data_IF_369650088510
#
_entry.id   IF_369650088510
#
_cell.length_a   1.000
_cell.length_b   1.000
_cell.length_c   1.000
_cell.angle_alpha   90.00
_cell.angle_beta   90.00
_cell.angle_gamma   90.00
#
_symmetry.space_group_name_H-M   'P 1'
#
loop_
_entity.id
_entity.type
_entity.pdbx_description
1 polymer ?
#
# COMPACT_ATOMS: atom_id res chain seq x y z
N UNK A 1 -90.65 23.41 -8.78
CA UNK A 1 -91.09 23.93 -10.07
C UNK A 1 -89.65 24.87 -10.68
N UNK A 2 -88.85 24.32 -11.38
CA UNK A 2 -88.15 25.13 -12.04
C UNK A 2 -87.21 26.66 -12.26
N UNK A 3 -86.02 26.28 -11.72
CA UNK A 3 -84.36 26.18 -12.56
C UNK A 3 -83.99 27.91 -13.16
N UNK A 4 -82.68 28.02 -13.22
CA UNK A 4 -81.79 29.25 -14.04
C UNK A 4 -80.92 29.64 -12.81
N UNK A 5 -79.62 29.85 -13.12
CA UNK A 5 -79.08 29.36 -13.34
C UNK A 5 -77.35 30.33 -13.53
N UNK A 6 -76.58 29.49 -14.01
CA UNK A 6 -75.46 30.17 -13.38
C UNK A 6 -73.72 29.64 -13.62
N UNK A 7 -73.48 29.61 -14.64
CA UNK A 7 -71.96 28.91 -14.67
C UNK A 7 -70.48 30.14 -14.43
N UNK A 8 -69.50 29.85 -13.50
CA UNK A 8 -68.39 30.40 -13.90
C UNK A 8 -67.31 29.90 -13.50
N UNK A 9 -66.24 30.09 -14.58
CA UNK A 9 -65.03 29.54 -14.60
C UNK A 9 -64.09 28.99 -13.54
N UNK A 10 -63.51 27.82 -13.51
CA UNK A 10 -62.39 27.52 -12.43
C UNK A 10 -61.19 27.80 -13.57
N UNK A 11 -59.99 28.91 -12.96
CA UNK A 11 -58.93 28.56 -13.36
C UNK A 11 -57.52 27.65 -13.36
N UNK A 12 -57.16 27.00 -13.77
CA UNK A 12 -56.44 25.82 -13.75
C UNK A 12 -54.99 25.73 -12.06
N UNK A 13 -54.96 24.73 -11.83
CA UNK A 13 -53.64 24.05 -11.98
C UNK A 13 -52.27 25.15 -11.74
N UNK A 14 -52.05 25.44 -10.63
CA UNK A 14 -50.19 25.69 -10.40
C UNK A 14 -49.94 24.31 -9.24
N UNK A 15 -49.30 23.74 -10.14
CA UNK A 15 -48.88 22.58 -9.13
C UNK A 15 -47.58 23.32 -9.35
N UNK A 16 -47.01 23.59 -8.08
CA UNK A 16 -44.94 23.78 -8.04
C UNK A 16 -44.25 22.93 -8.35
N UNK A 17 -43.45 23.06 -8.85
CA UNK A 17 -42.50 21.82 -9.20
C UNK A 17 -41.98 21.31 -7.80
N UNK A 18 -42.36 19.72 -7.71
CA UNK A 18 -41.29 18.87 -6.56
C UNK A 18 -40.05 19.06 -6.86
N UNK A 19 -39.44 19.83 -6.19
CA UNK A 19 -37.72 19.96 -6.11
C UNK A 19 -37.84 18.35 -5.94
N UNK A 20 -36.89 17.32 -6.90
CA UNK A 20 -36.76 16.01 -6.46
C UNK A 20 -36.02 15.89 -5.00
N UNK A 21 -37.03 15.25 -4.22
CA UNK A 21 -36.75 14.91 -2.73
C UNK A 21 -35.26 14.30 -3.38
N UNK A 22 -34.36 14.39 -2.64
CA UNK A 22 -32.78 14.09 -2.41
C UNK A 22 -33.14 12.33 -1.87
N UNK A 23 -32.97 11.46 -2.61
CA UNK A 23 -33.44 10.00 -2.00
C UNK A 23 -31.62 10.63 -1.20
N UNK A 24 -32.79 9.82 0.53
CA UNK A 24 -31.24 10.22 1.50
C UNK A 24 -30.09 9.06 1.26
N UNK A 25 -29.19 9.47 1.04
CA UNK A 25 -27.85 8.24 0.20
C UNK A 25 -27.81 7.69 1.89
N UNK A 26 -28.60 6.59 1.50
CA UNK A 26 -28.59 5.31 2.40
C UNK A 26 -27.02 5.21 2.97
N UNK A 27 -26.70 5.57 3.91
CA UNK A 27 -25.14 5.48 4.42
C UNK A 27 -24.40 4.71 3.73
N UNK A 28 -23.62 5.20 2.72
CA UNK A 28 -22.49 4.53 2.46
C UNK A 28 -21.20 4.50 3.38
N UNK A 29 -21.62 4.50 4.83
CA UNK A 29 -20.01 4.75 5.76
C UNK A 29 -20.46 3.30 6.07
N UNK A 30 -19.76 2.12 5.65
CA UNK A 30 -18.91 1.41 6.36
C UNK A 30 -18.32 2.05 6.67
N UNK A 31 -18.52 2.49 8.14
CA UNK A 31 -17.66 3.15 9.08
C UNK A 31 -16.80 2.34 10.15
N UNK A 32 -17.00 0.80 10.57
CA UNK A 32 -16.44 -0.04 10.49
C UNK A 32 -14.86 -0.02 10.11
N UNK A 33 -14.39 0.01 8.87
CA UNK A 33 -13.45 0.21 8.45
C UNK A 33 -12.30 1.17 7.98
N UNK A 34 -12.83 2.78 8.56
CA UNK A 34 -12.11 3.21 8.64
C UNK A 34 -12.01 3.71 10.18
N UNK A 35 -12.79 3.97 11.42
CA UNK A 35 -12.02 3.39 12.67
C UNK A 35 -11.04 2.78 12.90
N UNK A 36 -11.32 1.27 12.52
CA UNK A 36 -9.81 -0.07 12.42
C UNK A 36 -8.95 1.16 11.03
N UNK A 37 -8.83 1.80 10.27
CA UNK A 37 -8.03 2.56 9.75
C UNK A 37 -6.99 2.92 10.83
N UNK A 38 -7.77 3.84 12.12
CA UNK A 38 -7.42 5.19 12.34
C UNK A 38 -6.83 4.26 13.45
N UNK A 39 -7.65 2.91 14.18
CA UNK A 39 -6.94 1.92 15.27
C UNK A 39 -5.63 1.66 14.86
N UNK A 40 -5.76 0.77 13.46
CA UNK A 40 -4.32 0.41 13.14
C UNK A 40 -3.26 1.63 13.26
N UNK A 41 -3.40 3.01 13.42
CA UNK A 41 -2.40 3.91 13.00
C UNK A 41 -2.35 3.96 14.09
N UNK A 42 -2.63 4.39 15.08
CA UNK A 42 -2.63 4.20 16.89
C UNK A 42 -1.38 3.49 17.39
N UNK A 43 -2.16 2.24 16.94
CA UNK A 43 -1.27 1.09 17.35
C UNK A 43 0.35 0.96 16.76
N UNK A 44 0.47 1.35 15.69
CA UNK A 44 1.54 1.83 14.89
C UNK A 44 2.57 2.67 15.87
N UNK A 45 2.27 3.76 15.65
CA UNK A 45 2.33 5.08 16.51
C UNK A 45 2.85 4.81 17.86
N UNK A 46 1.85 3.78 18.59
CA UNK A 46 2.62 3.59 20.09
C UNK A 46 3.41 2.55 19.99
N UNK A 47 3.59 1.79 19.08
CA UNK A 47 4.70 0.97 18.99
C UNK A 47 6.40 1.25 18.48
N UNK A 48 5.70 2.16 17.53
CA UNK A 48 7.38 3.27 17.46
C UNK A 48 7.73 3.69 18.40
N UNK A 49 6.99 4.75 19.52
CA UNK A 49 7.28 5.29 20.63
C UNK A 49 7.63 4.28 21.90
N UNK A 50 7.04 3.38 22.10
CA UNK A 50 7.07 2.62 23.44
C UNK A 50 7.79 1.20 23.31
N UNK A 51 7.72 0.78 21.98
CA UNK A 51 8.90 -0.31 21.84
C UNK A 51 9.57 -0.24 19.93
N UNK A 52 10.48 0.37 19.71
CA UNK A 52 11.12 1.11 18.61
C UNK A 52 11.72 -0.39 18.30
N UNK A 53 12.37 -0.83 18.92
CA UNK A 53 13.12 -2.12 18.62
C UNK A 53 12.01 -3.61 18.12
N UNK A 54 10.75 -3.56 18.64
CA UNK A 54 9.59 -4.45 18.20
C UNK A 54 9.32 -4.22 16.85
N UNK A 55 9.96 -2.75 16.54
CA UNK A 55 8.75 -1.89 15.65
C UNK A 55 9.59 -2.00 13.97
N UNK A 56 10.79 -1.77 14.84
CA UNK A 56 12.21 -1.76 13.31
C UNK A 56 12.62 -3.52 13.04
N UNK A 57 12.02 -4.79 14.15
CA UNK A 57 12.25 -5.86 13.57
C UNK A 57 11.15 -6.43 12.68
N UNK A 58 10.00 -5.59 12.94
CA UNK A 58 8.60 -6.35 12.12
C UNK A 58 9.13 -5.58 10.68
N UNK A 59 9.86 -4.76 10.32
CA UNK A 59 10.10 -3.58 9.24
C UNK A 59 11.50 -4.59 8.61
N UNK A 60 12.15 -5.15 9.65
CA UNK A 60 12.95 -6.24 9.02
C UNK A 60 12.30 -7.20 8.31
N UNK A 61 11.59 -7.40 8.94
CA UNK A 61 10.50 -9.01 8.46
C UNK A 61 9.88 -8.52 7.15
N UNK A 62 9.49 -7.54 6.79
CA UNK A 62 8.43 -6.53 5.71
C UNK A 62 9.79 -6.65 4.55
N UNK A 63 10.66 -6.37 4.66
CA UNK A 63 11.91 -6.12 3.60
C UNK A 63 12.29 -7.25 3.39
N UNK A 64 12.54 -8.43 4.59
CA UNK A 64 13.27 -9.77 4.13
C UNK A 64 12.14 -10.45 3.29
N UNK A 65 11.27 -10.25 3.50
CA UNK A 65 9.56 -10.78 2.75
C UNK A 65 9.81 -10.63 0.98
N UNK A 66 9.90 -8.95 1.56
CA UNK A 66 9.41 -8.56 -0.35
C UNK A 66 11.23 -9.23 -1.13
N UNK A 67 12.30 -9.39 -0.43
CA UNK A 67 13.51 -10.12 -0.90
C UNK A 67 13.44 -11.37 -1.40
N UNK A 68 13.12 -12.06 -0.60
CA UNK A 68 12.58 -13.64 -0.82
C UNK A 68 11.38 -13.74 -2.40
N UNK A 69 10.59 -13.40 -2.49
CA UNK A 69 9.34 -13.47 -3.06
C UNK A 69 9.95 -13.05 -4.14
N UNK A 70 11.13 -11.59 -4.55
CA UNK A 70 11.40 -11.16 -5.40
C UNK A 70 12.59 -11.96 -6.08
N UNK A 71 13.52 -12.73 -5.35
CA UNK A 71 14.22 -13.70 -5.61
C UNK A 71 13.80 -14.57 -6.14
N UNK A 72 12.69 -15.31 -5.91
CA UNK A 72 11.77 -16.23 -6.17
C UNK A 72 11.21 -15.94 -7.97
N UNK A 73 10.49 -14.79 -8.19
CA UNK A 73 9.99 -14.23 -9.06
C UNK A 73 11.17 -13.46 -9.97
N UNK A 74 12.45 -13.59 -10.05
CA UNK A 74 13.22 -13.48 -10.71
C UNK A 74 13.87 -15.17 -11.40
N UNK A 75 13.97 -15.90 -10.27
CA UNK A 75 14.24 -17.10 -11.15
C UNK A 75 12.91 -17.79 -11.48
N UNK A 76 12.03 -17.44 -11.77
CA UNK A 76 10.69 -18.12 -12.44
C UNK A 76 10.66 -16.94 -13.79
N UNK A 77 10.87 -16.06 -13.90
CA UNK A 77 11.51 -14.92 -15.12
C UNK A 77 12.48 -15.38 -16.18
N UNK A 78 13.63 -15.93 -15.29
CA UNK A 78 14.66 -16.68 -15.92
C UNK A 78 14.82 -17.77 -16.47
N UNK A 79 14.08 -19.04 -15.72
CA UNK A 79 13.95 -20.09 -16.27
C UNK A 79 12.78 -19.62 -18.11
N UNK A 80 11.56 -19.03 -17.79
CA UNK A 80 11.06 -18.36 -19.09
C UNK A 80 12.24 -17.76 -20.13
N UNK A 81 12.65 -16.85 -20.06
CA UNK A 81 13.92 -15.55 -20.48
C UNK A 81 14.57 -17.02 -21.07
N UNK A 82 15.53 -17.88 -20.66
CA UNK A 82 16.37 -18.63 -21.32
C UNK A 82 15.74 -19.81 -22.29
N UNK A 83 14.20 -19.78 -21.99
CA UNK A 83 13.37 -20.79 -22.92
C UNK A 83 12.69 -20.12 -24.05
N UNK A 84 13.60 -19.03 -24.40
CA UNK A 84 12.54 -17.71 -24.78
C UNK A 84 11.36 -17.19 -25.07
N UNK A 85 10.90 -17.88 -24.14
CA UNK A 85 9.82 -17.45 -23.61
C UNK A 85 8.89 -15.74 -23.55
N UNK A 86 8.07 -15.68 -24.42
CA UNK A 86 7.85 -14.41 -24.35
C UNK A 86 6.67 -13.94 -22.53
N UNK A 87 6.55 -14.78 -21.91
CA UNK A 87 5.93 -14.67 -20.95
C UNK A 87 6.50 -14.92 -19.98
N UNK A 88 8.09 -14.24 -19.67
CA UNK A 88 8.57 -14.24 -18.94
C UNK A 88 8.44 -12.89 -18.04
N UNK A 89 7.84 -11.52 -18.36
CA UNK A 89 7.70 -10.71 -17.54
C UNK A 89 6.44 -11.06 -16.81
N UNK A 90 5.17 -11.81 -16.93
CA UNK A 90 4.07 -12.55 -16.43
C UNK A 90 4.45 -13.12 -15.43
N UNK A 91 5.49 -14.22 -15.96
CA UNK A 91 5.42 -15.05 -14.81
C UNK A 91 6.86 -14.38 -13.76
N UNK A 92 7.57 -13.44 -13.76
CA UNK A 92 7.60 -12.69 -12.72
C UNK A 92 7.16 -12.27 -11.89
N UNK A 93 5.79 -10.83 -11.84
CA UNK A 93 4.52 -10.72 -11.79
C UNK A 93 3.52 -11.74 -11.07
N UNK A 94 3.39 -12.59 -11.59
CA UNK A 94 1.99 -12.92 -11.17
C UNK A 94 2.15 -13.44 -9.62
N UNK A 95 3.31 -13.92 -9.02
CA UNK A 95 3.20 -14.34 -7.49
C UNK A 95 3.81 -13.23 -6.96
N UNK A 96 4.01 -12.14 -7.35
CA UNK A 96 4.61 -10.40 -6.27
C UNK A 96 3.79 -10.48 -5.03
N UNK A 97 2.70 -10.91 -5.43
CA UNK A 97 1.31 -10.46 -4.28
C UNK A 97 1.56 -11.12 -3.50
N UNK A 98 2.08 -12.75 -3.44
CA UNK A 98 2.76 -13.51 -2.15
C UNK A 98 3.65 -12.44 -0.70
N UNK A 99 3.99 -11.67 -1.44
CA UNK A 99 4.80 -10.90 -0.75
C UNK A 99 3.97 -9.84 0.25
N UNK A 100 2.93 -9.21 -0.12
CA UNK A 100 2.36 -7.80 0.53
C UNK A 100 1.33 -8.99 1.69
N UNK A 101 0.59 -10.08 0.49
CA UNK A 101 -0.06 -11.04 1.78
C UNK A 101 0.29 -11.15 2.88
N UNK A 102 1.69 -12.02 3.06
CA UNK A 102 2.55 -12.34 3.95
C UNK A 102 2.66 -11.32 4.70
N UNK A 103 3.35 -9.86 4.66
CA UNK A 103 3.14 -8.27 5.22
C UNK A 103 2.07 -8.40 6.05
N UNK A 104 0.88 -8.28 5.82
CA UNK A 104 -0.44 -7.75 5.83
C UNK A 104 -0.50 -9.15 6.91
N UNK A 105 -0.41 -10.73 6.44
CA UNK A 105 -0.81 -11.65 7.39
C UNK A 105 0.07 -11.65 8.94
N UNK A 106 1.52 -11.19 8.43
CA UNK A 106 2.42 -11.25 9.70
C UNK A 106 2.57 -10.23 10.56
N UNK A 107 1.51 -8.86 10.11
CA UNK A 107 1.33 -7.33 10.83
C UNK A 107 2.75 -7.17 10.87
N UNK A 108 3.46 -6.95 9.31
CA UNK A 108 4.71 -6.47 9.56
C UNK A 108 4.85 -5.11 9.21
N UNK A 109 5.94 -4.07 9.14
CA UNK A 109 5.87 -2.36 8.63
C UNK A 109 6.15 -2.32 7.33
N UNK A 110 5.56 -1.82 6.29
CA UNK A 110 5.90 -2.28 5.31
C UNK A 110 6.14 -0.52 4.98
N UNK A 111 6.62 0.15 4.32
CA UNK A 111 7.22 1.97 4.31
C UNK A 111 6.27 2.46 3.10
N UNK A 112 5.47 1.50 2.16
CA UNK A 112 4.97 2.23 1.45
C UNK A 112 3.24 2.26 2.04
N UNK A 113 3.10 1.09 2.46
CA UNK A 113 1.38 1.15 3.16
C UNK A 113 1.28 2.43 4.53
N UNK A 114 2.74 1.77 5.45
CA UNK A 114 2.94 3.48 6.31
C UNK A 114 2.62 4.58 6.15
N UNK A 115 3.04 4.90 4.46
CA UNK A 115 2.73 5.99 3.97
C UNK A 115 1.01 6.41 3.94
N UNK A 116 0.61 5.48 3.70
CA UNK A 116 -1.18 5.75 3.83
C UNK A 116 -1.38 5.79 5.21
N UNK A 117 -1.00 4.87 6.22
CA UNK A 117 -1.68 4.98 7.48
C UNK A 117 -1.23 6.65 8.02
N UNK A 118 -0.11 6.67 7.95
CA UNK A 118 0.49 7.59 8.74
C UNK A 118 -0.44 9.13 8.07
N UNK A 119 -0.24 9.27 7.11
CA UNK A 119 -0.72 10.23 6.39
C UNK A 119 -2.29 10.78 6.67
N UNK A 120 -3.13 9.62 7.26
CA UNK A 120 -4.67 9.28 7.37
C UNK A 120 -4.47 9.85 9.35
N UNK A 121 -3.36 9.17 9.80
CA UNK A 121 -3.72 9.86 10.67
C UNK A 121 -3.23 11.08 11.53
N UNK A 122 -2.50 11.63 10.65
CA UNK A 122 -2.01 13.24 10.35
C UNK A 122 -3.38 14.12 9.93
N UNK A 123 -4.45 13.57 8.94
CA UNK A 123 -5.32 13.98 8.35
C UNK A 123 -5.93 14.47 9.48
N UNK A 124 -6.49 13.15 10.28
CA UNK A 124 -7.52 12.86 11.54
C UNK A 124 -6.79 13.49 12.75
N UNK A 125 -5.70 13.97 13.02
CA UNK A 125 -5.61 14.78 14.05
C UNK A 125 -5.06 13.84 15.17
N UNK A 126 -4.28 12.60 14.74
CA UNK A 126 -4.09 11.49 15.48
C UNK A 126 -2.46 11.31 15.51
N UNK A 127 -2.23 12.00 14.73
CA UNK A 127 -0.35 11.91 14.64
C UNK A 127 0.34 13.21 14.17
N UNK A 128 0.92 13.38 14.68
CA UNK A 128 1.98 15.01 13.87
C UNK A 128 3.09 14.41 13.03
N UNK A 129 3.26 15.34 12.20
CA UNK A 129 4.39 15.30 10.77
C UNK A 129 5.61 14.57 11.17
N UNK A 130 6.08 14.79 12.64
CA UNK A 130 7.28 14.35 13.11
C UNK A 130 7.25 13.18 13.62
N UNK A 131 6.00 12.54 14.04
CA UNK A 131 5.78 11.34 14.42
C UNK A 131 5.55 10.33 13.05
N UNK A 132 4.77 11.12 11.93
CA UNK A 132 5.08 10.02 10.59
C UNK A 132 6.34 10.33 9.69
N UNK A 133 7.06 11.22 10.13
CA UNK A 133 8.38 10.96 9.05
C UNK A 133 9.65 10.01 10.13
N UNK A 134 9.56 10.18 11.33
CA UNK A 134 10.08 9.19 12.23
C UNK A 134 10.17 7.74 11.97
N UNK A 135 8.12 7.57 11.78
CA UNK A 135 8.54 6.12 11.47
C UNK A 135 8.50 5.93 10.31
N UNK A 136 8.42 6.66 8.56
CA UNK A 136 9.01 6.51 7.63
C UNK A 136 10.27 6.32 7.73
N UNK A 137 11.24 6.56 8.22
CA UNK A 137 12.51 6.87 8.68
C UNK A 137 13.05 4.93 9.15
N UNK A 138 12.11 4.58 10.06
CA UNK A 138 12.60 3.90 10.79
C UNK A 138 12.12 2.45 10.19
N UNK A 139 10.54 2.77 9.43
CA UNK A 139 10.31 1.66 8.68
C UNK A 139 11.37 1.25 7.30
N UNK A 140 11.38 2.34 6.82
CA UNK A 140 12.48 2.55 5.66
C UNK A 140 13.96 1.59 5.68
N UNK A 141 14.19 2.22 6.62
CA UNK A 141 15.62 1.66 7.33
C UNK A 141 15.68 0.22 7.59
N UNK A 142 14.38 0.10 8.56
CA UNK A 142 13.97 -1.71 8.70
C UNK A 142 13.90 -2.27 7.49
N UNK A 143 13.40 -1.56 6.40
CA UNK A 143 13.00 -2.87 5.39
C UNK A 143 14.47 -3.26 4.68
N UNK A 144 15.41 -1.56 4.20
CA UNK A 144 16.49 -2.16 3.96
C UNK A 144 17.19 -3.34 4.62
N UNK A 145 17.14 -3.00 5.81
CA UNK A 145 18.23 -3.84 6.64
C UNK A 145 17.78 -5.39 6.55
N UNK A 146 16.30 -5.55 6.03
CA UNK A 146 15.51 -7.21 6.22
C UNK A 146 16.28 -7.55 4.73
N UNK A 147 16.61 -6.93 3.72
CA UNK A 147 16.54 -6.69 2.50
C UNK A 147 18.03 -7.69 2.53
N UNK A 148 18.81 -6.59 2.93
CA UNK A 148 20.52 -6.75 2.96
C UNK A 148 20.76 -8.40 4.00
N UNK A 149 20.04 -8.62 5.08
CA UNK A 149 20.33 -9.43 5.59
C UNK A 149 19.65 -10.64 5.20
N UNK A 150 18.63 -10.74 4.47
CA UNK A 150 17.99 -11.80 3.68
C UNK A 150 19.38 -11.94 2.40
N UNK A 151 19.76 -10.51 1.61
CA UNK A 151 20.53 -11.31 0.60
C UNK A 151 22.22 -11.40 0.68
N UNK A 152 22.48 -11.32 1.96
CA UNK A 152 24.00 -11.80 2.61
C UNK A 152 24.02 -13.30 2.67
N UNK A 153 22.49 -13.67 3.37
CA UNK A 153 22.00 -15.05 3.71
C UNK A 153 22.49 -15.96 2.51
N UNK A 154 21.41 -15.29 1.45
CA UNK A 154 20.85 -15.84 0.12
C UNK A 154 22.28 -15.93 -0.63
N UNK A 155 23.25 -15.20 -0.66
CA UNK A 155 24.97 -15.09 -1.22
C UNK A 155 25.35 -16.21 -0.82
N UNK A 156 25.10 -16.64 0.47
CA UNK A 156 26.12 -17.88 0.75
C UNK A 156 24.74 -19.07 0.32
N UNK A 157 23.85 -19.17 -0.09
CA UNK A 157 22.65 -20.43 -0.71
C UNK A 157 23.23 -20.47 -2.22
N UNK A 158 23.70 -19.56 -2.83
CA UNK A 158 24.33 -19.68 -4.27
C UNK A 158 24.14 -18.33 -4.78
N UNK A 159 23.16 -17.77 -4.21
CA UNK A 159 22.42 -16.79 -4.91
C UNK A 159 21.59 -16.50 -6.51
N UNK A 160 22.02 -15.75 -7.28
CA UNK A 160 21.79 -15.56 -8.42
C UNK A 160 22.42 -16.70 -9.50
N UNK A 161 23.12 -17.15 -9.14
CA UNK A 161 24.06 -18.43 -10.08
C UNK A 161 24.69 -17.78 -10.94
N UNK A 162 24.19 -18.11 -12.30
CA UNK A 162 25.45 -17.91 -13.10
C UNK A 162 24.53 -16.90 -14.22
N UNK A 163 25.23 -15.44 -13.82
CA UNK A 163 25.05 -14.49 -14.06
C UNK A 163 25.42 -13.51 -15.33
N UNK A 164 25.24 -14.30 -16.88
CA UNK A 164 25.88 -13.82 -17.85
C UNK A 164 24.69 -11.93 -17.81
N UNK A 165 25.17 -11.19 -19.04
CA UNK A 165 24.87 -9.91 -19.29
C UNK A 165 23.22 -10.21 -19.92
N UNK A 166 23.11 -11.36 -20.25
CA UNK A 166 21.33 -11.52 -20.78
C UNK A 166 20.62 -11.95 -19.54
N UNK A 167 21.23 -12.11 -18.13
CA UNK A 167 20.31 -12.75 -16.72
C UNK A 167 19.27 -11.36 -16.46
N UNK A 168 17.95 -11.81 -16.80
CA UNK A 168 17.11 -11.49 -16.16
C UNK A 168 17.31 -10.36 -15.06
N UNK A 169 17.83 -10.20 -14.23
CA UNK A 169 18.45 -9.51 -13.10
C UNK A 169 18.75 -8.05 -14.22
N UNK A 170 19.85 -8.31 -14.55
CA UNK A 170 20.54 -7.32 -15.67
C UNK A 170 19.68 -6.23 -16.42
N UNK A 171 18.62 -7.06 -16.70
CA UNK A 171 17.62 -6.62 -18.09
C UNK A 171 16.47 -5.20 -16.74
N UNK A 172 15.95 -6.10 -15.41
CA UNK A 172 15.44 -4.98 -14.59
C UNK A 172 15.69 -4.19 -14.46
N UNK A 173 17.83 -4.27 -14.05
CA UNK A 173 18.30 -3.13 -13.73
C UNK A 173 18.46 -2.25 -15.29
N UNK A 174 18.38 -2.46 -15.81
CA UNK A 174 18.67 -1.45 -17.00
C UNK A 174 17.41 -0.93 -17.56
N UNK A 175 16.46 -1.59 -17.26
CA UNK A 175 14.92 -1.04 -17.38
C UNK A 175 14.63 0.20 -16.28
N UNK A 176 15.00 -0.21 -15.00
CA UNK A 176 15.07 0.82 -13.72
C UNK A 176 15.60 1.85 -13.64
N UNK A 177 17.30 1.75 -14.18
CA UNK A 177 17.84 3.20 -14.03
C UNK A 177 18.06 3.77 -15.29
N UNK A 178 17.72 2.90 -16.44
CA UNK A 178 17.78 3.51 -17.66
C UNK A 178 16.54 4.75 -17.91
N UNK A 179 15.36 4.63 -17.22
CA UNK A 179 14.44 6.04 -17.30
C UNK A 179 14.71 6.57 -16.82
N UNK A 180 13.97 7.84 -17.88
CA UNK A 180 14.18 9.81 -17.29
C UNK A 180 13.78 9.45 -15.43
N UNK A 181 14.23 10.36 -14.71
CA UNK A 181 13.53 10.38 -12.92
C UNK A 181 12.48 10.84 -13.09
N UNK A 182 11.93 12.13 -13.89
CA UNK A 182 10.29 12.13 -13.94
C UNK A 182 9.21 11.03 -14.28
N UNK A 183 10.01 10.07 -14.68
CA UNK A 183 9.03 8.97 -15.62
C UNK A 183 8.89 7.70 -14.36
N UNK A 184 9.98 7.52 -13.75
CA UNK A 184 9.90 6.70 -12.63
C UNK A 184 9.42 7.34 -11.05
N UNK A 185 9.34 8.65 -11.39
CA UNK A 185 8.47 9.86 -10.56
C UNK A 185 6.76 9.58 -10.55
N UNK A 186 6.22 9.42 -11.61
CA UNK A 186 5.24 9.03 -12.16
C UNK A 186 4.36 7.73 -12.65
N UNK A 187 5.12 6.92 -12.78
CA UNK A 187 5.55 5.30 -12.38
C UNK A 187 5.63 4.75 -10.66
N UNK A 188 6.18 5.36 -9.97
CA UNK A 188 5.54 5.32 -8.24
C UNK A 188 4.78 6.08 -8.06
N UNK A 189 4.42 7.25 -8.43
CA UNK A 189 2.90 7.72 -8.16
C UNK A 189 1.54 6.65 -7.93
N UNK A 190 1.64 5.93 -9.17
CA UNK A 190 0.65 5.04 -9.43
C UNK A 190 0.81 3.58 -8.95
N UNK A 191 1.98 3.38 -8.88
CA UNK A 191 2.61 2.04 -8.03
C UNK A 191 1.88 2.26 -6.34
N UNK A 192 2.37 3.02 -5.71
CA UNK A 192 1.80 3.39 -4.33
C UNK A 192 0.36 3.38 -4.31
N UNK A 193 -0.23 4.19 -5.35
CA UNK A 193 -1.58 4.41 -5.22
C UNK A 193 -2.24 3.16 -5.07
N UNK A 194 -2.25 1.87 -6.02
CA UNK A 194 -2.46 0.21 -6.37
C UNK A 194 -1.86 -0.18 -4.79
N UNK A 195 -0.92 -0.06 -4.80
CA UNK A 195 -0.56 -0.96 -3.34
C UNK A 195 -1.41 -0.80 -1.87
N UNK A 196 -1.70 0.84 -2.17
CA UNK A 196 -2.75 1.58 -0.83
C UNK A 196 -3.76 0.97 -1.32
N UNK A 197 -4.60 0.64 -2.29
CA UNK A 197 -5.95 0.20 -2.47
C UNK A 197 -6.17 -1.59 -2.06
N UNK A 198 -4.78 -2.64 -2.51
CA UNK A 198 -4.34 -3.64 -1.80
C UNK A 198 -4.07 -3.72 -0.71
N UNK A 199 -3.98 -2.73 0.07
CA UNK A 199 -4.05 -2.59 1.79
C UNK A 199 -5.41 -2.31 2.20
N UNK A 200 -6.67 -1.42 1.18
CA UNK A 200 -7.58 -1.02 1.75
C UNK A 200 -8.41 -1.76 2.09
N UNK A 201 -8.48 -1.92 0.45
CA UNK A 201 -10.17 -2.75 -0.25
C UNK A 201 -10.51 -3.93 0.74
N UNK A 202 -9.37 -4.97 0.69
CA UNK A 202 -9.46 -6.06 1.18
C UNK A 202 -9.88 -5.76 2.92
N UNK A 203 -10.05 -5.10 3.43
CA UNK A 203 -10.12 -4.68 4.86
C UNK A 203 -11.45 -4.58 4.99
N UNK A 204 -12.53 -4.26 3.94
CA UNK A 204 -14.14 -4.12 3.17
C UNK A 204 -14.43 -5.61 3.32
N UNK A 205 -13.88 -6.61 2.85
CA UNK A 205 -14.25 -7.75 2.68
C UNK A 205 -14.31 -8.74 4.06
N UNK A 206 -15.05 -9.85 3.90
CA UNK A 206 -14.87 -10.78 5.27
C UNK A 206 -14.36 -11.62 5.11
N UNK A 207 -14.85 -12.43 3.70
CA UNK A 207 -13.75 -13.74 3.42
C UNK A 207 -12.67 -13.17 2.89
N UNK A 208 -11.87 -14.24 3.88
CA UNK A 208 -10.15 -14.08 3.66
C UNK A 208 -9.59 -15.13 2.17
N UNK A 209 -10.13 -15.59 1.38
CA UNK A 209 -9.36 -15.98 0.48
C UNK A 209 -10.11 -14.87 -0.48
N UNK A 210 -11.05 -13.79 -0.65
CA UNK A 210 -11.27 -13.13 -1.28
C UNK A 210 -10.42 -12.01 -1.52
N UNK A 211 -9.89 -11.98 0.20
CA UNK A 211 -9.19 -11.24 0.64
C UNK A 211 -7.91 -10.87 0.00
N UNK A 212 -6.97 -12.39 -0.07
CA UNK A 212 -6.11 -12.57 -0.38
C UNK A 212 -5.74 -12.68 -2.34
N UNK A 213 -7.22 -12.86 -3.20
CA UNK A 213 -6.93 -12.52 -4.12
C UNK A 213 -7.03 -11.29 -5.04
N UNK A 214 -7.81 -11.11 -4.02
CA UNK A 214 -7.67 -9.44 -4.64
C UNK A 214 -6.84 -8.59 -4.04
N UNK A 215 -5.72 -8.86 -3.28
CA UNK A 215 -4.04 -8.22 -3.07
C UNK A 215 -3.31 -9.35 -4.33
N UNK A 216 -3.47 -10.21 -4.36
CA UNK A 216 -2.86 -10.29 -5.64
C UNK A 216 -2.86 -10.04 -6.78
N UNK A 217 -3.99 -9.93 -7.11
CA UNK A 217 -4.78 -8.97 -8.62
C UNK A 217 -3.98 -7.95 -8.55
N UNK A 218 -4.72 -7.15 -7.22
CA UNK A 218 -3.89 -5.26 -7.64
C UNK A 218 -2.07 -5.32 -7.42
N UNK A 219 -1.48 -6.41 -6.80
CA UNK A 219 -0.03 -6.30 -6.85
C UNK A 219 0.41 -7.28 -8.05
N UNK A 220 -0.35 -7.61 -8.69
CA UNK A 220 -0.09 -8.03 -10.20
C UNK A 220 -0.10 -6.86 -11.09
N UNK A 221 -1.45 -6.32 -10.96
CA UNK A 221 -1.34 -5.10 -11.57
C UNK A 221 -0.22 -3.96 -11.66
N UNK A 222 0.26 -3.42 -10.54
CA UNK A 222 1.35 -2.85 -10.95
C UNK A 222 2.66 -3.28 -11.38
N UNK A 223 2.84 -4.43 -10.69
CA UNK A 223 4.10 -5.03 -10.97
C UNK A 223 3.98 -5.33 -12.55
N UNK A 224 3.12 -5.72 -13.19
CA UNK A 224 2.99 -6.64 -14.57
C UNK A 224 3.05 -4.81 -15.62
N UNK A 225 2.80 -4.07 -15.06
CA UNK A 225 2.72 -2.49 -15.55
C UNK A 225 3.97 -1.91 -15.34
N UNK A 226 4.78 -2.73 -14.93
CA UNK A 226 6.14 -2.26 -14.99
C UNK A 226 6.56 -1.16 -13.69
N UNK A 227 4.97 -0.32 -12.86
CA UNK A 227 5.54 0.88 -12.13
C UNK A 227 6.42 0.60 -11.03
N UNK A 228 7.16 1.54 -10.53
CA UNK A 228 8.27 1.64 -9.68
C UNK A 228 8.05 1.38 -8.46
N UNK A 229 8.54 0.43 -7.33
CA UNK A 229 8.34 0.06 -5.92
C UNK A 229 9.36 0.56 -5.68
N UNK A 230 9.59 1.53 -4.43
CA UNK A 230 10.86 1.76 -3.90
C UNK A 230 11.53 0.28 -2.97
N UNK A 231 10.64 -0.21 -2.35
CA UNK A 231 11.16 -1.28 -1.52
C UNK A 231 11.87 -2.56 -2.47
N UNK A 232 10.64 -2.54 -3.55
CA UNK A 232 11.01 -3.93 -4.37
C UNK A 232 12.37 -3.07 -5.07
N UNK A 233 12.55 -1.95 -5.80
CA UNK A 233 13.92 -1.88 -5.96
C UNK A 233 15.09 -1.76 -5.52
N UNK A 234 14.63 -1.39 -4.36
CA UNK A 234 15.70 -1.47 -3.15
C UNK A 234 16.47 -3.15 -2.77
N UNK A 235 15.36 -4.27 -3.00
CA UNK A 235 15.42 -5.38 -3.06
C UNK A 235 16.21 -5.77 -4.00
N UNK A 236 15.97 -5.06 -4.93
CA UNK A 236 16.49 -5.75 -6.82
C UNK A 236 18.16 -5.45 -7.11
N UNK A 237 18.02 -4.33 -6.89
CA UNK A 237 19.70 -3.21 -6.51
C UNK A 237 20.59 -4.44 -5.51
N UNK A 238 19.73 -4.16 -4.23
CA UNK A 238 21.23 -5.03 -3.29
C UNK A 238 20.99 -6.48 -3.66
N UNK A 239 20.10 -7.14 -4.53
CA UNK A 239 20.50 -8.30 -4.82
C UNK A 239 21.18 -8.78 -6.33
N UNK A 240 21.74 -7.49 -7.35
CA UNK A 240 22.32 -7.12 -7.82
C UNK A 240 23.92 -6.52 -7.43
N UNK A 241 23.65 -5.90 -6.74
CA UNK A 241 24.87 -5.43 -6.46
C UNK A 241 25.66 -6.14 -5.49
N UNK A 242 25.06 -7.26 -4.61
CA UNK A 242 25.92 -8.12 -4.48
C UNK A 242 26.56 -9.08 -4.87
N UNK A 243 25.86 -9.43 -6.01
CA UNK A 243 26.77 -10.19 -7.15
C UNK A 243 27.29 -9.44 -8.07
N UNK A 244 27.08 -8.33 -8.45
CA UNK A 244 27.95 -7.48 -9.85
C UNK A 244 27.30 -5.94 -9.48
N UNK A 245 28.89 -5.37 -8.39
CA UNK A 245 28.87 -4.09 -7.73
C UNK A 245 29.25 -3.40 -9.17
N UNK A 246 30.36 -3.24 -10.06
CA UNK A 246 30.55 -3.22 -11.19
C UNK A 246 29.18 -2.56 -12.38
N UNK A 247 28.31 -3.86 -12.17
CA UNK A 247 26.98 -3.68 -13.18
C UNK A 247 26.30 -2.53 -13.06
N UNK A 248 26.19 -2.04 -11.77
CA UNK A 248 25.15 -1.07 -11.05
C UNK A 248 26.21 -0.44 -10.09
N UNK A 249 26.61 1.10 -10.87
CA UNK A 249 26.99 2.12 -10.02
C UNK A 249 25.84 2.73 -9.43
N UNK A 250 26.81 3.09 -7.71
CA UNK A 250 25.48 4.04 -7.20
C UNK A 250 24.85 5.04 -7.50
N UNK A 251 25.77 5.94 -8.86
CA UNK A 251 24.74 6.70 -8.81
C UNK A 251 22.88 6.38 -10.02
N UNK A 252 23.44 5.26 -10.30
CA UNK A 252 22.22 4.50 -10.98
C UNK A 252 21.33 4.67 -9.83
N UNK A 253 21.69 3.65 -9.04
CA UNK A 253 20.93 3.78 -8.02
C UNK A 253 20.14 4.41 -7.00
N UNK A 254 20.79 5.91 -6.79
CA UNK A 254 20.35 6.97 -6.18
C UNK A 254 19.61 7.30 -7.56
N UNK A 255 19.53 7.83 -8.72
CA UNK A 255 18.83 8.06 -9.93
C UNK A 255 17.30 7.24 -9.92
N UNK A 256 17.40 6.10 -9.41
CA UNK A 256 15.94 5.57 -9.56
C UNK A 256 15.70 5.76 -8.17
N UNK A 257 16.04 5.77 -7.09
CA UNK A 257 15.66 5.46 -5.52
C UNK A 257 15.35 6.56 -4.98
N UNK A 258 15.63 8.08 -5.29
CA UNK A 258 15.22 9.27 -4.79
C UNK A 258 13.76 8.96 -5.51
N UNK A 259 13.71 9.26 -7.20
CA UNK A 259 12.36 9.58 -7.48
C UNK A 259 11.08 8.69 -7.22
N UNK A 260 11.48 7.34 -7.35
CA UNK A 260 10.65 6.22 -6.60
C UNK A 260 10.13 6.66 -5.43
N UNK A 261 11.35 6.87 -4.28
CA UNK A 261 10.44 6.72 -3.31
C UNK A 261 9.74 8.09 -2.76
N UNK A 262 10.15 9.29 -3.33
CA UNK A 262 9.16 10.42 -3.96
C UNK A 262 7.81 10.20 -4.56
N UNK A 263 7.82 9.71 -5.24
CA UNK A 263 6.62 9.27 -6.48
C UNK A 263 5.83 8.58 -4.98
N UNK A 264 5.85 7.24 -4.34
CA UNK A 264 5.46 6.26 -4.23
C UNK A 264 5.05 7.01 -2.91
N UNK A 265 5.74 8.01 -2.01
CA UNK A 265 5.34 8.78 -0.67
C UNK A 265 4.13 10.00 -1.53
N UNK A 266 3.72 10.44 -2.18
CA UNK A 266 3.05 11.13 -3.22
C UNK A 266 1.58 10.42 -3.27
N UNK A 267 2.02 8.93 -3.81
CA UNK A 267 0.99 7.97 -4.19
C UNK A 267 0.37 7.80 -2.95
N UNK A 268 0.87 7.39 -1.93
CA UNK A 268 0.08 6.73 -1.03
C UNK A 268 -0.46 7.91 -0.04
N UNK A 269 -0.33 8.97 -0.33
CA UNK A 269 -0.82 10.19 0.17
C UNK A 269 -1.76 10.92 -0.86
N UNK A 270 -2.02 10.52 -1.96
CA UNK A 270 -3.70 11.15 -2.86
C UNK A 270 -3.95 10.19 -3.42
N UNK A 271 -3.25 8.53 -3.49
CA UNK A 271 -4.08 7.31 -3.95
C UNK A 271 -5.45 7.06 -3.14
N UNK A 272 -5.54 7.43 -1.66
CA UNK A 272 -6.13 6.79 -0.81
C UNK A 272 -6.24 7.57 0.42
N UNK A 273 -5.01 7.59 1.08
CA UNK A 273 -5.10 8.18 2.04
C UNK A 273 -5.97 9.43 1.97
N UNK A 274 -6.06 10.48 1.28
CA UNK A 274 -6.98 12.08 1.03
C UNK A 274 -8.28 11.55 0.68
N UNK A 275 -8.48 10.53 -0.62
CA UNK A 275 -9.77 10.20 -0.87
C UNK A 275 -10.47 9.82 0.64
N UNK A 276 -9.81 8.68 0.66
CA UNK A 276 -10.76 7.98 2.21
C UNK A 276 -10.93 8.89 3.38
N UNK A 277 -10.00 9.82 3.68
CA UNK A 277 -10.50 10.66 4.41
C UNK A 277 -11.48 12.00 4.27
N UNK A 278 -11.72 12.35 2.97
CA UNK A 278 -12.24 13.33 2.79
C UNK A 278 -14.00 12.41 2.70
N UNK A 279 -13.61 10.96 2.41
CA UNK A 279 -14.75 9.96 1.90
C UNK A 279 -15.35 10.16 3.39
N UNK A 280 -14.38 9.64 4.44
CA UNK A 280 -15.12 9.03 5.62
C UNK A 280 -14.92 9.85 7.18
N UNK A 281 -14.48 11.51 6.92
CA UNK A 281 -14.36 12.00 7.64
C UNK A 281 -15.52 12.60 8.75
N UNK A 282 -16.67 12.40 8.20
CA UNK A 282 -17.46 12.57 9.33
C UNK A 282 -18.14 11.71 10.02
N UNK A 283 -17.76 10.28 9.90
CA UNK A 283 -17.36 8.77 10.84
C UNK A 283 -16.70 8.88 11.78
N UNK A 284 -15.84 9.46 12.21
CA UNK A 284 -14.31 9.89 12.57
C UNK A 284 -15.48 10.25 14.49
N UNK A 285 -15.44 9.27 15.67
CA UNK A 285 -15.86 9.35 17.02
C UNK A 285 -14.88 10.56 17.61
N UNK A 286 -15.35 11.80 17.68
CA UNK A 286 -14.30 12.10 18.59
C UNK A 286 -14.18 12.14 20.04
N UNK A 287 -14.60 10.89 20.47
CA UNK A 287 -14.26 9.92 21.41
C UNK A 287 -12.46 9.69 21.39
N UNK A 288 -11.44 10.36 22.65
CA UNK A 288 -10.37 9.45 22.40
C UNK A 288 -10.46 7.98 23.08
N UNK A 289 -10.49 7.06 22.23
CA UNK A 289 -10.64 5.46 22.16
C UNK A 289 -9.64 5.18 23.04
N UNK A 290 -9.13 5.41 24.73
CA UNK A 290 -8.54 4.91 25.23
C UNK A 290 -8.96 3.16 25.16
N UNK A 291 -8.73 2.67 24.51
CA UNK A 291 -9.06 1.53 24.89
C UNK A 291 -8.48 0.76 26.46
N UNK A 292 -9.58 0.16 27.35
CA UNK A 292 -8.89 -0.24 28.42
C UNK A 292 -7.96 -1.23 28.51
N UNK A 293 -7.08 -0.76 28.85
CA UNK A 293 -5.84 -1.61 29.04
C UNK A 293 -6.23 -3.04 29.92
N UNK A 294 -5.30 -4.17 29.61
CA UNK A 294 -6.01 -5.36 29.99
C UNK A 294 -5.87 -5.28 31.74
N UNK A 295 -5.29 -4.38 32.62
CA UNK A 295 -5.72 -4.37 33.83
C UNK A 295 -6.99 -3.65 33.86
N UNK A 296 -7.49 -3.00 33.67
CA UNK A 296 -8.66 -2.02 33.91
C UNK A 296 -10.03 -3.20 33.48
N UNK A 297 -9.68 -3.61 32.19
CA UNK A 297 -10.88 -4.76 31.84
C UNK A 297 -10.76 -5.80 33.17
N UNK A 298 -9.70 -6.21 33.64
CA UNK A 298 -9.63 -7.14 34.65
C UNK A 298 -10.30 -6.33 36.42
N UNK A 299 -10.63 -5.38 36.53
CA UNK A 299 -10.58 -4.20 37.66
C UNK A 299 -12.45 -4.11 37.49
N UNK A 300 -12.76 -4.31 36.15
CA UNK A 300 -14.34 -4.17 35.85
C UNK A 300 -14.85 -5.32 35.83
N UNK A 301 -13.90 -6.32 35.58
CA UNK A 301 -15.17 -8.15 35.92
C UNK A 301 -14.94 -8.24 37.31
N UNK A 302 -14.34 -7.40 38.44
CA UNK A 302 -14.10 -8.26 39.76
C UNK A 302 -14.92 -6.97 40.84
N UNK A 303 -15.58 -6.52 39.82
CA UNK A 303 -16.78 -5.10 40.47
C UNK A 303 -18.46 -6.02 40.75
#
# INVERSE_FOLDING_TARGET
MQRAGGARHVPGNGRRPHAPALLPVKAMSNSYSFDYLIGQTRAKRDTLLEAPARYFLSAMLAGTLIAVVLSASMRLAQLLLQSSSPYYAVAYSAFFGTALVAIIVSKSELFTSNVMYLTLARLSGRASTAEAALSWGCVYLGNLAGILLFTLVWMQAGGLGDYPDSHVASQLVAVKTGAPAMKIFWKAVLCNWIICLAVWLPMKLENEAAKIMLIMLLVFVFFFSGFEHCIANMALFSLVWAHAPDALPFADIVHNMVPATLGNIVGGMLGVALPAWLLERHTLSDAPQTAPSAMQRLCEESQ
#
